data_IF_210573819973
#
_entry.id   IF_210573819973
#
_cell.length_a   1.000
_cell.length_b   1.000
_cell.length_c   1.000
_cell.angle_alpha   90.00
_cell.angle_beta   90.00
_cell.angle_gamma   90.00
#
_symmetry.space_group_name_H-M   'P 1'
#
loop_
_entity.id
_entity.type
_entity.pdbx_description
1 polymer ?
#
# COMPACT_ATOMS: atom_id res chain seq x y z
N UNK A 1 -13.01 -21.99 -7.43
CA UNK A 1 -11.42 -21.04 -6.87
C UNK A 1 -11.18 -20.74 -8.68
N UNK A 2 -10.61 -19.51 -8.57
CA UNK A 2 -10.70 -18.79 -10.16
C UNK A 2 -9.41 -19.52 -10.78
N UNK A 3 -8.91 -21.04 -10.83
CA UNK A 3 -7.61 -21.57 -10.90
C UNK A 3 -6.15 -20.62 -11.11
N UNK A 4 -6.47 -20.02 -10.54
CA UNK A 4 -5.18 -19.49 -9.83
C UNK A 4 -4.19 -20.02 -8.61
N UNK A 5 -2.95 -20.24 -9.65
CA UNK A 5 -1.71 -21.07 -8.44
C UNK A 5 -2.14 -19.97 -7.26
N UNK A 6 -2.18 -20.91 -6.31
CA UNK A 6 -1.90 -20.22 -4.84
C UNK A 6 -0.80 -19.65 -4.33
N UNK A 7 0.29 -20.36 -4.93
CA UNK A 7 1.95 -19.78 -5.15
C UNK A 7 1.89 -18.28 -5.45
N UNK A 8 1.58 -17.77 -6.33
CA UNK A 8 1.52 -16.76 -7.31
C UNK A 8 1.31 -15.75 -6.15
N UNK A 9 0.73 -16.01 -5.07
CA UNK A 9 0.42 -14.97 -3.86
C UNK A 9 1.32 -15.12 -2.66
N UNK A 10 2.34 -14.18 -2.42
CA UNK A 10 2.79 -14.29 -1.36
C UNK A 10 2.14 -13.12 -0.40
N UNK A 11 1.60 -14.14 1.04
CA UNK A 11 1.18 -13.34 2.35
C UNK A 11 2.36 -12.37 2.76
N UNK A 12 2.64 -11.51 3.21
CA UNK A 12 2.71 -10.84 4.64
C UNK A 12 2.00 -9.57 5.44
N UNK A 13 2.58 -10.46 6.63
CA UNK A 13 2.41 -9.59 7.73
C UNK A 13 2.74 -7.81 7.60
N UNK A 14 1.84 -7.19 8.13
CA UNK A 14 1.97 -5.50 8.05
C UNK A 14 3.22 -5.20 8.64
N UNK A 15 4.31 -5.80 9.44
CA UNK A 15 5.36 -5.65 10.12
C UNK A 15 6.61 -6.00 9.86
N UNK A 16 6.59 -6.92 8.94
CA UNK A 16 7.29 -7.55 7.90
C UNK A 16 8.32 -6.63 6.95
N UNK A 17 9.38 -6.65 6.99
CA UNK A 17 10.06 -5.56 6.34
C UNK A 17 9.48 -5.93 4.53
N UNK A 18 9.17 -4.60 4.09
CA UNK A 18 8.99 -4.97 2.51
C UNK A 18 9.72 -5.22 1.14
N UNK A 19 9.17 -5.81 0.15
CA UNK A 19 10.30 -6.00 -0.94
C UNK A 19 10.76 -4.94 -1.15
N UNK A 20 12.25 -4.50 -1.21
CA UNK A 20 13.23 -3.25 -2.11
C UNK A 20 13.07 -2.82 -3.58
N UNK A 21 12.10 -1.60 -3.61
CA UNK A 21 12.31 -1.23 -4.78
C UNK A 21 10.92 -1.59 -6.03
N UNK A 22 9.73 -1.39 -5.29
CA UNK A 22 8.59 -2.07 -5.51
C UNK A 22 8.34 -0.81 -7.10
N UNK A 23 8.48 -1.43 -8.15
CA UNK A 23 7.81 -1.42 -9.45
C UNK A 23 6.34 -1.02 -9.23
N UNK A 24 5.52 -1.12 -8.69
CA UNK A 24 4.22 -0.76 -8.25
C UNK A 24 3.49 -0.89 -7.30
N UNK A 25 2.74 -0.42 -6.66
CA UNK A 25 2.37 -0.42 -5.11
C UNK A 25 0.65 -0.01 -5.32
N UNK A 26 -0.43 -0.89 -4.80
CA UNK A 26 -1.45 -0.74 -4.97
C UNK A 26 -2.52 -1.07 -3.15
N UNK A 27 -2.05 0.24 -3.30
CA UNK A 27 -3.27 0.79 -1.59
C UNK A 27 -4.18 0.75 -1.80
N UNK A 28 -5.25 -0.06 -1.16
CA UNK A 28 -6.86 0.03 -0.65
C UNK A 28 -6.61 0.77 0.35
N UNK A 29 -6.75 2.15 0.29
CA UNK A 29 -7.11 2.82 1.96
C UNK A 29 -7.52 2.59 3.31
N UNK A 30 -7.10 2.13 3.75
CA UNK A 30 -7.88 2.03 5.10
C UNK A 30 -8.43 2.66 6.08
N UNK A 31 -9.79 2.42 6.62
CA UNK A 31 -10.62 3.07 7.14
C UNK A 31 -9.85 4.10 8.26
N UNK A 32 -8.78 3.20 8.73
CA UNK A 32 -7.93 4.16 10.27
C UNK A 32 -6.92 4.63 9.11
N UNK A 33 -6.64 5.93 9.27
CA UNK A 33 -5.33 6.72 8.91
C UNK A 33 -4.19 6.35 9.67
N UNK A 34 -3.89 6.18 10.88
CA UNK A 34 -2.83 6.19 11.69
C UNK A 34 -1.91 4.46 10.80
N UNK A 35 -3.30 3.57 10.60
CA UNK A 35 -2.58 2.29 10.04
C UNK A 35 -1.71 2.82 8.29
N UNK A 36 -2.79 3.47 7.53
CA UNK A 36 -2.34 4.27 6.20
C UNK A 36 -0.92 4.98 6.39
N UNK A 37 -0.50 5.96 7.33
CA UNK A 37 0.37 6.60 7.69
C UNK A 37 2.03 5.56 7.94
N UNK A 38 1.62 4.51 9.16
CA UNK A 38 2.47 3.72 9.51
C UNK A 38 2.64 2.93 8.32
N UNK A 39 2.19 2.50 7.26
CA UNK A 39 2.22 1.84 5.80
C UNK A 39 3.16 2.63 5.01
N UNK A 40 2.65 3.97 4.92
CA UNK A 40 3.35 4.94 4.03
C UNK A 40 4.82 5.08 4.02
N UNK A 41 5.04 5.42 6.07
CA UNK A 41 6.13 5.66 6.47
C UNK A 41 7.18 3.92 6.03
N UNK A 42 6.97 2.66 6.66
CA UNK A 42 7.43 1.42 6.01
C UNK A 42 7.47 1.65 4.64
N UNK A 43 6.59 1.74 3.70
CA UNK A 43 7.30 2.04 2.12
C UNK A 43 8.47 3.03 1.76
N UNK A 44 8.04 4.02 2.47
CA UNK A 44 9.33 4.88 2.30
C UNK A 44 10.83 4.71 2.00
N UNK A 45 11.12 3.77 2.78
CA UNK A 45 12.21 3.00 3.19
C UNK A 45 12.62 2.40 1.71
N UNK A 46 11.77 1.92 1.49
CA UNK A 46 12.03 0.84 0.09
C UNK A 46 11.85 1.07 -1.63
N UNK A 47 11.11 2.05 -1.47
CA UNK A 47 10.64 2.93 -2.66
C UNK A 47 11.50 3.40 -3.55
N UNK A 48 11.44 3.64 -4.74
CA UNK A 48 12.32 4.94 -5.51
C UNK A 48 11.49 5.50 -6.60
N UNK A 49 12.42 6.62 -7.17
CA UNK A 49 11.52 8.03 -7.87
C UNK A 49 10.70 7.10 -9.18
N UNK A 50 11.15 5.79 -9.48
CA UNK A 50 10.50 4.55 -10.27
C UNK A 50 9.08 4.30 -9.99
N UNK A 51 9.03 4.41 -8.15
CA UNK A 51 7.99 3.07 -8.05
C UNK A 51 6.74 4.06 -8.37
N UNK A 52 5.75 3.12 -8.72
CA UNK A 52 4.36 4.01 -9.22
C UNK A 52 3.38 3.78 -7.75
N UNK A 53 3.01 4.29 -7.03
CA UNK A 53 2.05 4.14 -5.72
C UNK A 53 0.60 4.29 -6.59
N UNK A 54 -0.30 3.34 -6.36
CA UNK A 54 -1.95 4.05 -6.85
C UNK A 54 -2.77 3.82 -5.54
N UNK A 55 -3.29 4.70 -4.78
CA UNK A 55 -3.96 4.31 -3.72
C UNK A 55 -5.65 4.36 -4.27
N UNK A 56 -6.40 3.32 -3.81
CA UNK A 56 -8.16 3.78 -4.22
C UNK A 56 -8.51 3.65 -2.72
N UNK A 57 -10.12 4.39 -2.93
CA UNK A 57 -11.16 4.34 -2.01
C UNK A 57 -12.05 4.47 -2.31
N UNK A 58 -13.23 4.08 -1.58
CA UNK A 58 -14.48 4.51 -2.12
C UNK A 58 -14.47 6.35 -1.93
N UNK A 59 -15.46 7.11 -2.96
CA UNK A 59 -15.26 8.30 -3.19
C UNK A 59 -15.52 9.36 -2.00
N UNK A 60 -16.48 8.85 -1.34
CA UNK A 60 -17.18 9.52 0.07
C UNK A 60 -16.12 8.95 1.24
N UNK A 61 -14.57 8.33 1.47
CA UNK A 61 -13.89 7.72 2.31
C UNK A 61 -12.40 8.48 1.57
N UNK A 62 -12.12 9.04 0.84
CA UNK A 62 -11.41 10.02 0.22
C UNK A 62 -11.68 11.67 0.80
N UNK A 63 -10.79 11.68 2.03
CA UNK A 63 -10.70 13.16 2.57
C UNK A 63 -9.77 14.00 2.19
N UNK A 64 -9.52 15.40 2.30
CA UNK A 64 -8.39 15.62 2.30
C UNK A 64 -7.57 16.07 3.44
N UNK A 65 -7.46 15.21 4.05
CA UNK A 65 -6.86 14.49 5.29
C UNK A 65 -5.85 13.11 5.06
N UNK A 66 -6.28 12.53 3.65
CA UNK A 66 -5.64 11.37 3.38
C UNK A 66 -4.54 11.76 1.63
N UNK A 67 -5.24 13.12 1.61
CA UNK A 67 -4.28 13.93 0.34
C UNK A 67 -3.12 14.82 1.22
N UNK A 68 -3.10 15.02 2.36
CA UNK A 68 -2.08 16.00 3.43
C UNK A 68 -1.20 14.97 4.20
N UNK A 69 -1.57 13.69 4.33
CA UNK A 69 -0.26 13.15 4.49
C UNK A 69 0.94 12.95 3.36
N UNK A 70 1.85 13.98 4.39
CA UNK A 70 3.05 14.43 3.80
C UNK A 70 4.26 14.50 4.78
#
# INVERSE_FOLDING_TARGET
MNGIDEESVRFQDSLSPLPAAPALVLIKVPKQLALLEQQLRALREVVTPETRIIAAAKARDVHNSTLALV
#
